data_IF_528812705112
#
_entry.id   IF_528812705112
#
_cell.length_a   1.000
_cell.length_b   1.000
_cell.length_c   1.000
_cell.angle_alpha   90.00
_cell.angle_beta   90.00
_cell.angle_gamma   90.00
#
_symmetry.space_group_name_H-M   'P 1'
#
loop_
_entity.id
_entity.type
_entity.pdbx_description
1 polymer ?
#
# COMPACT_ATOMS: atom_id res chain seq x y z
N UNK A 1 48.05 -42.06 -49.63
CA UNK A 1 48.59 -41.33 -48.70
C UNK A 1 47.47 -40.05 -48.76
N UNK A 2 46.25 -39.86 -49.23
CA UNK A 2 45.17 -38.73 -49.62
C UNK A 2 44.09 -38.83 -47.99
N UNK A 3 44.32 -40.22 -47.07
CA UNK A 3 43.12 -40.44 -46.59
C UNK A 3 43.47 -40.08 -44.99
N UNK A 4 44.88 -40.31 -44.72
CA UNK A 4 45.44 -39.18 -43.09
C UNK A 4 45.16 -37.93 -43.23
N UNK A 5 45.32 -36.92 -43.82
CA UNK A 5 45.14 -35.67 -43.76
C UNK A 5 43.87 -35.04 -43.52
N UNK A 6 42.88 -36.11 -44.45
CA UNK A 6 41.60 -35.15 -44.20
C UNK A 6 41.12 -36.11 -42.96
N UNK A 7 41.53 -36.80 -42.43
CA UNK A 7 40.78 -37.83 -41.06
C UNK A 7 41.39 -36.87 -39.61
N UNK A 8 42.41 -36.26 -40.13
CA UNK A 8 43.13 -35.04 -39.34
C UNK A 8 42.16 -34.03 -38.87
N UNK A 9 42.25 -33.58 -39.90
CA UNK A 9 41.03 -32.08 -40.13
C UNK A 9 39.70 -32.46 -39.65
N UNK A 10 39.08 -33.21 -39.76
CA UNK A 10 37.47 -33.59 -38.91
C UNK A 10 37.90 -33.93 -37.92
N UNK A 11 39.01 -34.44 -37.46
CA UNK A 11 39.11 -34.64 -35.80
C UNK A 11 39.66 -33.58 -35.24
N UNK A 12 40.09 -32.41 -35.97
CA UNK A 12 40.09 -30.85 -35.36
C UNK A 12 39.19 -30.47 -35.24
N UNK A 13 38.32 -30.25 -36.41
CA UNK A 13 37.28 -29.52 -36.55
C UNK A 13 35.88 -30.32 -35.48
N UNK A 14 36.14 -31.14 -35.35
CA UNK A 14 35.25 -31.99 -33.77
C UNK A 14 35.45 -31.51 -33.01
N UNK A 15 36.69 -31.44 -32.41
CA UNK A 15 37.20 -30.58 -31.23
C UNK A 15 37.04 -29.49 -31.06
N UNK A 16 37.27 -28.64 -31.93
CA UNK A 16 36.82 -27.16 -32.02
C UNK A 16 35.50 -27.18 -31.94
N UNK A 17 34.07 -27.45 -32.42
CA UNK A 17 32.68 -27.33 -32.45
C UNK A 17 32.64 -27.90 -31.25
N UNK A 18 33.19 -28.70 -30.62
CA UNK A 18 33.06 -29.54 -29.27
C UNK A 18 33.23 -28.46 -27.98
N UNK A 19 34.38 -27.72 -28.13
CA UNK A 19 34.91 -26.65 -27.32
C UNK A 19 33.74 -25.60 -27.31
N UNK A 20 33.25 -25.06 -28.85
CA UNK A 20 32.24 -23.77 -28.43
C UNK A 20 31.20 -24.29 -28.05
N UNK A 21 30.50 -25.27 -28.17
CA UNK A 21 29.68 -26.20 -27.62
C UNK A 21 29.28 -26.00 -26.20
N UNK A 22 30.63 -26.82 -25.56
CA UNK A 22 30.71 -26.50 -24.06
C UNK A 22 30.79 -25.09 -23.74
N UNK A 23 31.40 -24.29 -24.15
CA UNK A 23 31.53 -22.85 -24.05
C UNK A 23 29.87 -22.39 -23.67
N UNK A 24 29.65 -22.35 -25.18
CA UNK A 24 27.99 -22.07 -25.23
C UNK A 24 27.29 -22.33 -24.50
N UNK A 25 27.23 -23.46 -23.55
CA UNK A 25 26.28 -24.63 -22.52
C UNK A 25 26.75 -24.03 -21.55
N UNK A 26 27.66 -23.60 -21.06
CA UNK A 26 28.37 -23.12 -19.69
C UNK A 26 27.71 -21.33 -19.69
N UNK A 27 28.06 -20.74 -20.83
CA UNK A 27 27.15 -19.14 -20.61
C UNK A 27 25.53 -19.53 -20.84
N UNK A 28 24.95 -20.48 -21.23
CA UNK A 28 23.72 -20.26 -21.35
C UNK A 28 23.32 -20.82 -20.37
N UNK A 29 23.76 -22.01 -19.20
CA UNK A 29 23.74 -22.07 -18.09
C UNK A 29 24.07 -21.09 -17.18
N UNK A 30 25.23 -20.37 -17.02
CA UNK A 30 25.12 -19.07 -16.19
C UNK A 30 24.78 -17.63 -16.01
N UNK A 31 24.27 -17.42 -17.63
CA UNK A 31 23.49 -16.59 -17.53
C UNK A 31 22.57 -15.87 -16.58
N UNK A 32 22.00 -16.86 -15.64
CA UNK A 32 21.24 -16.63 -14.46
C UNK A 32 21.86 -16.55 -13.47
N UNK A 33 23.13 -16.46 -13.26
CA UNK A 33 24.24 -16.74 -12.09
C UNK A 33 24.42 -15.32 -11.96
N UNK A 34 24.68 -14.79 -10.60
CA UNK A 34 25.78 -13.41 -10.40
C UNK A 34 27.22 -14.60 -10.77
N UNK A 35 28.10 -13.43 -11.34
CA UNK A 35 28.08 -12.24 -11.72
C UNK A 35 27.55 -11.82 -13.10
N UNK A 36 27.33 -12.57 -13.54
CA UNK A 36 26.62 -12.34 -15.20
C UNK A 36 25.62 -11.46 -15.23
N UNK A 37 24.17 -11.69 -14.18
CA UNK A 37 23.86 -10.77 -14.35
C UNK A 37 23.51 -9.76 -13.90
N UNK A 38 24.98 -9.27 -13.02
CA UNK A 38 25.40 -7.75 -12.62
C UNK A 38 25.76 -7.12 -14.43
N UNK A 39 26.13 -8.32 -14.75
CA UNK A 39 26.92 -7.22 -16.56
C UNK A 39 25.54 -7.68 -17.93
N UNK A 40 24.71 -8.25 -17.23
CA UNK A 40 23.72 -8.25 -18.66
C UNK A 40 22.83 -7.51 -18.04
N UNK A 41 21.84 -7.35 -17.17
CA UNK A 41 21.18 -6.47 -16.32
C UNK A 41 21.24 -5.10 -16.13
N UNK A 42 22.06 -4.93 -15.99
CA UNK A 42 22.41 -3.02 -15.66
C UNK A 42 23.05 -2.68 -17.18
N UNK A 43 23.49 -1.48 -16.94
CA UNK A 43 23.59 -0.69 -17.96
C UNK A 43 25.67 -0.45 -17.75
N UNK A 44 26.55 -0.27 -18.57
CA UNK A 44 27.67 -0.25 -18.01
C UNK A 44 28.11 1.35 -17.68
N UNK A 45 27.25 2.47 -17.82
CA UNK A 45 27.76 3.28 -17.09
C UNK A 45 27.25 3.86 -15.59
N UNK A 46 25.98 2.60 -15.54
CA UNK A 46 25.49 2.60 -14.01
C UNK A 46 26.48 2.06 -13.36
N UNK A 47 27.16 0.61 -13.70
CA UNK A 47 27.85 -0.01 -12.92
C UNK A 47 29.25 0.97 -12.83
N UNK A 48 29.36 1.42 -13.79
CA UNK A 48 30.81 2.30 -13.74
C UNK A 48 30.47 3.37 -12.43
N UNK A 49 29.26 4.14 -12.76
CA UNK A 49 28.89 5.25 -11.88
C UNK A 49 28.87 5.07 -10.16
N UNK A 50 28.82 3.58 -10.30
CA UNK A 50 28.29 2.73 -8.94
C UNK A 50 30.11 2.35 -8.18
N UNK A 51 30.56 1.70 -9.61
CA UNK A 51 31.93 1.60 -9.21
C UNK A 51 33.00 2.80 -8.94
N UNK A 52 32.38 3.32 -9.00
CA UNK A 52 33.29 5.09 -8.95
C UNK A 52 33.05 5.65 -7.65
N UNK A 53 31.74 5.66 -7.09
CA UNK A 53 31.45 5.87 -6.11
C UNK A 53 31.58 5.08 -4.67
N UNK A 54 31.37 3.76 -5.10
CA UNK A 54 32.13 2.88 -3.61
C UNK A 54 33.45 2.98 -3.37
N UNK A 55 34.06 3.27 -4.72
CA UNK A 55 35.55 3.29 -4.51
C UNK A 55 36.26 4.91 -3.85
N UNK A 56 35.43 5.59 -4.05
CA UNK A 56 35.86 6.40 -3.03
C UNK A 56 35.60 6.72 -1.76
N UNK A 57 34.38 6.25 -1.90
CA UNK A 57 33.88 6.16 -0.38
C UNK A 57 35.00 4.72 0.91
N UNK A 58 35.38 3.91 -0.15
CA UNK A 58 36.72 3.29 0.57
C UNK A 58 37.68 3.86 1.08
N UNK A 59 38.00 4.99 0.60
CA UNK A 59 39.13 5.50 0.75
C UNK A 59 39.46 6.60 1.81
N UNK A 60 37.75 6.57 2.79
CA UNK A 60 37.75 7.53 3.70
C UNK A 60 37.18 5.75 4.99
N UNK A 61 36.50 5.13 4.58
CA UNK A 61 35.95 3.78 5.10
C UNK A 61 36.55 2.48 4.87
N UNK A 62 36.30 1.74 6.25
CA UNK A 62 36.51 0.24 6.01
C UNK A 62 35.39 -0.63 5.06
N UNK A 63 35.73 -1.25 3.60
CA UNK A 63 34.89 -1.65 3.36
C UNK A 63 33.42 -2.58 3.77
N UNK A 64 33.87 -3.60 5.63
CA UNK A 64 33.00 -3.88 6.16
C UNK A 64 32.53 -3.20 6.92
N UNK A 65 32.43 -2.12 6.73
CA UNK A 65 30.96 -0.80 7.63
C UNK A 65 30.68 -0.26 7.06
N UNK A 66 30.65 -0.77 5.17
CA UNK A 66 29.60 -0.39 4.39
C UNK A 66 27.83 -0.88 4.83
N UNK A 67 27.11 0.16 4.72
CA UNK A 67 25.88 -0.52 5.20
C UNK A 67 25.37 -1.41 3.99
N UNK A 68 24.99 -2.47 4.95
CA UNK A 68 24.22 -3.64 3.41
C UNK A 68 22.53 -3.44 3.67
N UNK A 69 21.91 -3.82 2.26
CA UNK A 69 20.23 -3.38 2.53
C UNK A 69 20.21 -3.94 3.53
N UNK A 70 19.91 -5.07 4.79
CA UNK A 70 19.71 -5.26 6.05
C UNK A 70 19.78 -4.15 7.08
N UNK A 71 21.25 -3.87 7.29
CA UNK A 71 21.07 -3.06 8.44
C UNK A 71 20.34 -1.36 7.72
N UNK A 72 20.02 -0.99 7.11
CA UNK A 72 18.95 -0.17 6.92
C UNK A 72 17.65 0.05 6.93
N UNK A 73 17.19 -1.25 6.49
CA UNK A 73 15.46 -1.76 6.81
C UNK A 73 15.29 -2.37 7.71
N UNK A 74 16.39 -3.68 8.90
CA UNK A 74 16.26 -4.42 10.18
C UNK A 74 15.63 -3.37 11.30
N UNK A 75 16.36 -2.07 11.20
CA UNK A 75 17.08 -1.11 12.29
C UNK A 75 15.76 -0.58 12.49
N UNK A 76 15.06 0.28 11.66
CA UNK A 76 14.31 1.59 12.06
C UNK A 76 12.58 1.09 10.75
N UNK A 77 12.65 -0.34 11.02
CA UNK A 77 11.12 -0.78 10.51
C UNK A 77 10.07 -0.10 9.25
N UNK A 78 11.21 -0.01 8.48
CA UNK A 78 10.25 -0.28 6.46
C UNK A 78 11.31 -0.55 5.83
N UNK A 79 10.61 -1.42 5.23
CA UNK A 79 10.78 -2.47 4.22
C UNK A 79 10.32 -1.96 2.56
N UNK A 80 11.39 -1.07 2.06
CA UNK A 80 11.35 -1.01 0.82
C UNK A 80 11.94 -2.29 0.04
N UNK A 81 10.71 -2.84 -0.57
CA UNK A 81 11.05 -3.35 -1.85
C UNK A 81 11.18 -3.59 -3.43
N UNK A 82 11.44 -3.15 -3.78
CA UNK A 82 11.36 -2.99 -5.30
C UNK A 82 10.44 -4.25 -5.88
N UNK A 83 9.26 -3.59 -6.08
CA UNK A 83 8.27 -4.39 -6.37
C UNK A 83 6.59 -3.50 -5.74
N UNK A 84 7.59 -2.74 -4.51
CA UNK A 84 6.66 -2.04 -4.18
C UNK A 84 5.57 -1.88 -2.16
N UNK A 85 6.07 -1.30 -1.42
CA UNK A 85 5.36 -1.09 -0.11
C UNK A 85 5.35 0.24 0.33
N UNK A 86 4.16 1.05 0.11
CA UNK A 86 4.31 2.08 0.34
C UNK A 86 2.80 2.14 1.59
N UNK A 87 3.25 3.10 3.01
CA UNK A 87 2.85 2.75 4.01
C UNK A 87 1.16 3.92 3.94
N UNK A 88 0.59 3.90 2.41
CA UNK A 88 -0.30 4.82 2.44
C UNK A 88 -1.64 3.54 2.54
N UNK A 89 -2.18 3.80 4.12
CA UNK A 89 -3.53 2.98 4.35
C UNK A 89 -4.84 3.69 4.23
N UNK A 90 -5.20 2.89 3.26
CA UNK A 90 -6.69 3.82 3.14
C UNK A 90 -7.55 3.35 4.25
N UNK A 91 -8.29 3.54 4.82
CA UNK A 91 -9.53 3.26 6.22
C UNK A 91 -10.93 2.95 5.30
N UNK A 92 -11.15 1.95 5.24
CA UNK A 92 -12.55 1.53 4.83
C UNK A 92 -13.62 1.17 6.41
N UNK A 93 -14.37 2.38 6.30
CA UNK A 93 -15.41 2.68 7.92
C UNK A 93 -16.48 2.61 7.28
N UNK A 94 -17.59 3.20 8.18
CA UNK A 94 -19.18 3.53 8.04
C UNK A 94 -19.85 2.56 8.48
N UNK A 95 -21.30 2.26 7.79
CA UNK A 95 -21.52 1.32 7.68
C UNK A 95 -21.57 -0.48 7.65
N UNK A 96 -20.38 -0.71 8.22
CA UNK A 96 -19.57 -1.90 7.73
C UNK A 96 -19.21 -2.35 9.23
N UNK A 97 -19.04 -4.04 8.96
CA UNK A 97 -18.86 -4.80 10.71
C UNK A 97 -17.96 -3.96 11.56
N UNK A 98 -16.68 -4.11 10.81
CA UNK A 98 -15.30 -3.78 11.55
C UNK A 98 -14.70 -2.29 10.41
N UNK A 99 -13.88 -1.43 11.23
CA UNK A 99 -13.24 -0.44 10.26
C UNK A 99 -11.90 -1.18 10.00
N UNK A 100 -11.75 -1.10 8.75
CA UNK A 100 -10.32 -1.87 8.20
C UNK A 100 -9.72 -1.11 7.62
N UNK A 101 -8.31 -1.12 7.75
CA UNK A 101 -6.80 -0.19 7.30
C UNK A 101 -6.58 -1.23 5.99
N UNK A 102 -6.54 -0.54 4.76
CA UNK A 102 -6.06 -1.49 3.58
C UNK A 102 -5.05 -0.82 2.56
N UNK A 103 -4.02 -1.54 2.70
CA UNK A 103 -3.04 -1.15 2.21
C UNK A 103 -3.15 -0.55 0.44
N UNK A 104 -2.25 0.52 0.19
CA UNK A 104 -3.07 0.84 -0.89
C UNK A 104 -2.45 -0.12 -2.21
N UNK A 105 -1.37 -1.04 -2.15
CA UNK A 105 -1.29 -2.05 -2.86
C UNK A 105 -2.04 -3.51 -3.12
N UNK A 106 -2.95 -3.26 -2.32
CA UNK A 106 -3.69 -4.71 -2.09
C UNK A 106 -4.97 -3.88 -2.81
N UNK A 107 -5.02 -2.98 -3.17
CA UNK A 107 -6.04 -2.57 -4.41
C UNK A 107 -5.59 -3.38 -6.10
N UNK A 108 -4.28 -3.13 -6.26
CA UNK A 108 -3.61 -3.34 -7.26
C UNK A 108 -2.39 -4.49 -7.80
N UNK A 109 -2.51 -5.33 -8.59
CA UNK A 109 -1.29 -6.01 -8.96
C UNK A 109 -0.48 -5.08 -9.91
N UNK A 110 0.66 -4.49 -9.31
CA UNK A 110 1.57 -3.19 -10.05
C UNK A 110 2.33 -4.44 -11.43
N UNK A 111 2.73 -5.61 -11.13
CA UNK A 111 2.62 -6.50 -11.97
C UNK A 111 2.32 -6.26 -13.67
N UNK A 112 0.67 -5.96 -13.42
CA UNK A 112 -0.21 -5.80 -14.91
C UNK A 112 -0.62 -5.03 -15.49
N UNK A 113 0.42 -3.71 -15.08
CA UNK A 113 0.65 -2.40 -15.92
C UNK A 113 0.84 -2.42 -17.25
N UNK A 114 0.81 -1.89 -18.32
CA UNK A 114 -0.31 -0.60 -18.09
C UNK A 114 -1.63 -1.34 -18.25
N UNK A 115 -2.82 -0.41 -17.40
CA UNK A 115 -4.41 -0.87 -17.47
C UNK A 115 -4.72 -2.03 -16.15
N UNK A 116 -4.12 -1.31 -15.07
CA UNK A 116 -4.49 -2.02 -13.54
C UNK A 116 -5.49 -1.08 -13.78
N UNK A 117 -6.69 -1.27 -12.80
CA UNK A 117 -7.93 -1.21 -12.62
C UNK A 117 -8.32 -1.99 -11.77
N UNK A 118 -9.32 -1.26 -10.52
CA UNK A 118 -10.21 -2.16 -9.78
C UNK A 118 -11.92 -1.38 -9.89
N UNK A 119 -12.89 -1.94 -10.47
CA UNK A 119 -13.91 -1.80 -10.60
C UNK A 119 -14.67 -0.91 -9.56
N UNK A 120 -15.24 -0.20 -9.26
CA UNK A 120 -15.80 -0.29 -7.48
C UNK A 120 -16.84 -0.90 -7.06
N UNK A 121 -18.00 -2.07 -8.13
CA UNK A 121 -18.52 -3.34 -7.81
C UNK A 121 -17.02 -4.14 -7.10
N UNK A 122 -16.35 -4.32 -7.62
CA UNK A 122 -15.23 -5.15 -7.59
C UNK A 122 -14.61 -5.05 -6.30
N UNK A 123 -14.39 -3.60 -6.27
CA UNK A 123 -14.25 -3.07 -4.96
C UNK A 123 -14.73 -3.61 -3.55
N UNK A 124 -16.40 -3.67 -3.51
CA UNK A 124 -17.21 -3.19 -3.21
C UNK A 124 -17.27 -5.32 -2.99
N UNK A 125 -16.93 -5.99 -3.54
CA UNK A 125 -17.19 -7.32 -3.75
C UNK A 125 -15.96 -7.82 -2.69
N UNK A 126 -14.70 -7.43 -3.39
CA UNK A 126 -13.70 -7.95 -2.31
C UNK A 126 -13.32 -7.38 -1.26
N UNK A 127 -13.80 -6.24 -0.64
CA UNK A 127 -14.07 -6.08 0.95
C UNK A 127 -15.35 -6.56 1.22
N UNK A 128 -15.86 -7.60 1.07
CA UNK A 128 -17.27 -7.62 1.65
C UNK A 128 -18.37 -6.62 2.10
N UNK A 129 -18.36 -5.19 1.04
CA UNK A 129 -18.96 -4.54 1.50
C UNK A 129 -20.56 -5.05 1.73
N UNK A 130 -21.56 -4.59 2.99
CA UNK A 130 -22.94 -4.61 2.53
C UNK A 130 -23.52 -3.76 1.20
N UNK A 131 -24.85 -4.65 1.46
CA UNK A 131 -25.45 -3.48 0.56
C UNK A 131 -25.98 -1.85 0.93
N UNK A 132 -25.37 -0.96 -0.08
CA UNK A 132 -25.08 0.32 0.26
C UNK A 132 -25.72 1.23 -1.10
N UNK A 133 -26.27 2.62 -0.18
CA UNK A 133 -27.07 3.43 -0.24
C UNK A 133 -25.79 4.32 -1.00
N UNK A 134 -25.11 4.78 -0.73
CA UNK A 134 -23.96 5.65 -1.12
C UNK A 134 -22.43 5.51 -0.69
N UNK A 135 -21.60 5.53 -0.72
CA UNK A 135 -20.28 5.58 -0.32
C UNK A 135 -19.79 7.27 -0.58
N UNK A 136 -18.74 7.90 0.26
CA UNK A 136 -18.19 8.77 0.05
C UNK A 136 -16.55 8.46 0.42
N UNK A 137 -16.08 9.18 -0.33
CA UNK A 137 -14.20 9.32 -0.67
C UNK A 137 -13.90 10.67 0.11
N UNK A 138 -13.20 10.17 0.98
CA UNK A 138 -12.25 11.51 1.79
C UNK A 138 -10.63 10.78 1.13
N UNK A 139 -10.24 12.23 0.71
CA UNK A 139 -8.92 12.34 0.33
C UNK A 139 -7.97 13.13 1.60
N UNK A 140 -6.60 12.88 0.84
CA UNK A 140 -5.49 13.40 1.88
C UNK A 140 -5.35 14.87 2.32
N UNK A 141 -5.97 16.00 0.94
CA UNK A 141 -5.88 17.49 0.97
C UNK A 141 -7.14 17.88 1.40
N UNK A 142 -8.33 17.01 1.67
CA UNK A 142 -9.44 16.92 2.66
C UNK A 142 -10.87 17.43 1.68
N UNK A 143 -10.53 16.81 0.64
CA UNK A 143 -11.55 16.67 -0.33
C UNK A 143 -12.54 15.42 0.17
N UNK A 144 -13.95 15.84 -0.40
CA UNK A 144 -14.80 15.01 0.24
C UNK A 144 -15.88 14.74 -1.30
N UNK A 145 -15.94 13.57 -1.56
CA UNK A 145 -17.12 13.54 -3.03
C UNK A 145 -17.54 11.78 -1.94
N UNK A 146 -19.15 12.27 -2.48
CA UNK A 146 -20.38 11.41 -1.71
C UNK A 146 -20.66 10.98 -3.14
N UNK A 147 -21.03 9.68 -3.29
CA UNK A 147 -22.07 9.19 -4.72
C UNK A 147 -22.71 7.82 -4.13
N UNK A 148 -23.76 8.20 -4.93
CA UNK A 148 -25.08 7.31 -4.75
C UNK A 148 -24.73 6.14 -5.66
N UNK A 149 -25.47 5.05 -5.05
CA UNK A 149 -25.27 3.75 -5.70
C UNK A 149 -25.86 4.15 -6.99
N UNK A 150 -26.83 4.77 -7.34
CA UNK A 150 -27.92 4.60 -8.39
C UNK A 150 -26.95 5.75 -9.73
N UNK A 151 -25.90 6.01 -8.91
CA UNK A 151 -24.81 7.05 -10.34
C UNK A 151 -23.38 6.16 -10.24
N UNK A 152 -23.68 4.77 -10.14
CA UNK A 152 -22.32 4.39 -10.04
C UNK A 152 -22.78 3.41 -11.22
N UNK A 153 -21.46 3.64 -12.66
CA UNK A 153 -22.02 2.68 -13.60
C UNK A 153 -20.93 1.52 -13.75
N UNK A 154 -20.74 0.77 -14.63
CA UNK A 154 -19.41 -0.11 -15.18
C UNK A 154 -18.28 0.47 -15.70
N UNK A 155 -18.21 2.31 -15.85
CA UNK A 155 -17.04 2.85 -15.88
C UNK A 155 -16.34 3.48 -14.76
N UNK A 156 -17.01 3.60 -13.32
CA UNK A 156 -16.81 4.00 -12.31
C UNK A 156 -15.40 3.15 -11.53
N UNK A 157 -14.15 3.72 -11.30
CA UNK A 157 -13.41 2.90 -10.86
C UNK A 157 -12.21 3.62 -9.89
N UNK A 158 -11.55 2.74 -9.81
CA UNK A 158 -9.99 3.35 -8.99
C UNK A 158 -9.11 2.77 -9.64
N UNK A 159 -8.26 3.59 -9.81
CA UNK A 159 -7.20 3.39 -10.35
C UNK A 159 -5.84 3.90 -9.56
N UNK A 160 -4.87 3.68 -9.80
CA UNK A 160 -3.22 3.64 -9.34
C UNK A 160 -3.02 5.63 -9.34
N UNK A 161 -2.65 5.90 -8.68
CA UNK A 161 -2.39 7.03 -8.24
C UNK A 161 -0.91 7.38 -7.41
N UNK A 162 0.00 8.69 -8.04
CA UNK A 162 1.00 8.77 -7.40
C UNK A 162 1.00 8.77 -6.12
N UNK A 163 -0.21 9.17 -4.93
CA UNK A 163 -0.30 9.13 -3.81
C UNK A 163 -1.11 8.29 -2.97
N UNK A 164 -1.22 7.18 -3.71
CA UNK A 164 -2.50 6.10 -3.55
C UNK A 164 -3.16 5.48 -4.62
N UNK A 165 -4.23 5.95 -4.89
CA UNK A 165 -5.18 5.91 -5.37
C UNK A 165 -6.30 6.72 -6.03
N UNK A 166 -7.09 6.45 -6.76
CA UNK A 166 -7.47 7.96 -7.02
C UNK A 166 -9.01 7.16 -8.01
N UNK A 167 -10.18 7.61 -7.75
CA UNK A 167 -11.24 7.59 -8.71
C UNK A 167 -11.70 7.88 -9.60
N UNK A 168 -12.47 7.66 -10.80
CA UNK A 168 -12.30 8.07 -11.94
C UNK A 168 -13.90 7.18 -12.15
N UNK A 169 -14.87 8.29 -12.51
CA UNK A 169 -15.77 7.60 -14.00
C UNK A 169 -16.41 8.34 -15.25
N UNK A 170 -15.79 8.14 -15.97
CA UNK A 170 -16.71 8.97 -17.43
C UNK A 170 -18.34 9.31 -17.72
N UNK A 171 -18.80 9.13 -16.70
CA UNK A 171 -20.41 9.44 -16.79
C UNK A 171 -20.28 10.25 -15.34
N UNK A 172 -19.50 10.78 -14.83
CA UNK A 172 -19.40 11.59 -13.65
C UNK A 172 -18.43 12.84 -13.85
N UNK A 173 -19.09 14.09 -13.46
CA UNK A 173 -18.38 15.19 -13.82
C UNK A 173 -17.18 15.43 -13.23
N UNK A 174 -15.87 15.27 -13.99
CA UNK A 174 -13.92 15.36 -13.51
C UNK A 174 -13.78 15.58 -12.10
N UNK A 175 -15.25 16.62 -11.30
CA UNK A 175 -14.45 17.31 -10.32
C UNK A 175 -14.95 15.83 -8.83
N UNK A 176 -15.59 15.33 -9.68
CA UNK A 176 -15.74 13.78 -8.69
C UNK A 176 -14.64 13.00 -8.97
N UNK A 177 -13.92 13.01 -9.61
CA UNK A 177 -12.14 12.06 -9.17
C UNK A 177 -11.47 12.24 -8.36
N UNK A 178 -12.04 11.76 -7.49
CA UNK A 178 -11.00 11.94 -6.16
C UNK A 178 -9.69 11.50 -6.27
N UNK A 179 -8.29 12.81 -5.97
CA UNK A 179 -7.21 12.23 -6.13
C UNK A 179 -6.67 11.77 -4.33
N UNK A 180 -5.53 10.36 -4.25
CA UNK A 180 -5.12 10.36 -3.34
C UNK A 180 -6.11 10.20 -2.24
N UNK A 181 -6.89 8.72 -2.48
CA UNK A 181 -8.01 8.60 -1.04
C UNK A 181 -7.60 8.07 0.00
N UNK A 182 -7.73 8.17 0.86
CA UNK A 182 -7.16 8.47 2.47
C UNK A 182 -8.61 7.42 3.21
N UNK A 183 -9.79 7.85 2.78
CA UNK A 183 -10.77 7.09 3.57
C UNK A 183 -11.78 7.30 2.76
N UNK A 184 -12.72 6.06 2.82
CA UNK A 184 -14.10 5.48 1.91
C UNK A 184 -14.87 5.43 3.63
N UNK A 185 -16.20 6.32 3.47
CA UNK A 185 -17.01 6.04 4.24
C UNK A 185 -18.56 5.34 3.47
N UNK A 186 -18.90 4.12 4.13
CA UNK A 186 -20.03 3.53 3.33
C UNK A 186 -21.23 3.61 4.22
N UNK A 187 -22.72 4.40 3.30
CA UNK A 187 -23.79 4.61 4.33
C UNK A 187 -24.50 3.08 3.18
N UNK A 188 -25.50 2.54 4.18
CA UNK A 188 -26.49 1.19 3.55
C UNK A 188 -27.82 2.13 3.91
N UNK A 189 -27.99 1.51 3.52
CA UNK A 189 -30.11 1.79 3.49
C UNK A 189 -30.24 1.53 4.79
N UNK A 190 -30.12 0.64 5.49
CA UNK A 190 -30.26 0.67 7.16
C UNK A 190 -29.84 1.30 7.85
N UNK A 191 -30.67 1.56 9.22
CA UNK A 191 -31.08 2.03 10.10
C UNK A 191 -30.93 2.12 11.41
N UNK A 192 -29.89 1.12 11.68
CA UNK A 192 -30.10 0.21 12.87
C UNK A 192 -29.70 1.33 14.26
N UNK A 193 -29.37 2.26 14.44
CA UNK A 193 -29.30 3.09 15.48
C UNK A 193 -30.25 4.28 15.86
N UNK A 194 -30.77 4.42 16.82
CA UNK A 194 -31.81 5.25 16.92
C UNK A 194 -31.37 6.73 17.81
N UNK A 195 -30.94 7.69 17.59
CA UNK A 195 -30.32 8.88 18.64
C UNK A 195 -31.75 9.78 18.75
N UNK A 196 -32.51 9.97 20.52
CA UNK A 196 -33.35 10.02 20.21
C UNK A 196 -34.53 9.58 19.60
N UNK A 197 -35.59 10.96 18.77
CA UNK A 197 -36.41 10.12 17.62
C UNK A 197 -36.11 9.88 16.48
N UNK A 198 -34.73 9.88 15.93
CA UNK A 198 -33.98 9.70 14.71
C UNK A 198 -33.41 8.55 14.68
N UNK A 199 -33.85 7.94 13.61
CA UNK A 199 -33.33 6.80 12.80
C UNK A 199 -32.04 7.01 12.00
N UNK A 200 -31.06 6.27 12.70
CA UNK A 200 -29.46 6.81 11.67
C UNK A 200 -28.67 5.47 12.03
N UNK A 201 -27.65 5.72 10.61
CA UNK A 201 -25.86 4.37 11.01
C UNK A 201 -25.03 5.54 10.96
N UNK A 202 -23.95 4.62 11.59
CA UNK A 202 -22.67 4.76 11.63
C UNK A 202 -21.97 5.62 10.19
N UNK A 203 -22.15 5.30 8.98
CA UNK A 203 -21.95 5.97 8.00
C UNK A 203 -22.34 7.35 7.78
N UNK A 204 -24.01 7.12 8.34
CA UNK A 204 -24.24 8.78 7.77
C UNK A 204 -24.01 9.37 8.88
N UNK A 205 -23.64 9.13 10.50
CA UNK A 205 -23.39 9.60 11.41
C UNK A 205 -21.71 10.85 11.27
N UNK A 206 -20.74 9.95 10.46
CA UNK A 206 -19.32 10.39 9.78
C UNK A 206 -19.57 10.83 8.63
N UNK A 207 -20.51 11.30 7.97
CA UNK A 207 -20.65 12.00 7.25
C UNK A 207 -21.10 13.74 7.53
N UNK A 208 -21.78 13.79 8.74
CA UNK A 208 -22.09 15.07 9.37
C UNK A 208 -20.90 15.59 10.33
N UNK A 209 -21.14 16.26 11.09
CA UNK A 209 -20.80 17.25 11.58
C UNK A 209 -19.82 16.06 12.82
N UNK A 210 -18.29 15.97 12.54
CA UNK A 210 -17.79 15.19 13.70
C UNK A 210 -16.73 15.94 14.48
N UNK A 211 -16.45 15.25 15.54
CA UNK A 211 -15.12 15.50 16.27
C UNK A 211 -14.28 14.30 16.49
N UNK A 212 -12.93 14.81 17.43
CA UNK A 212 -11.79 14.21 17.57
C UNK A 212 -11.62 14.41 18.96
N UNK A 213 -11.72 13.13 19.14
CA UNK A 213 -11.59 13.19 21.19
C UNK A 213 -10.52 12.34 21.15
N UNK A 214 -9.18 12.79 22.15
CA UNK A 214 -7.61 12.12 22.49
C UNK A 214 -7.95 10.93 23.49
N UNK A 215 -8.09 9.32 23.42
CA UNK A 215 -8.18 8.54 24.87
C UNK A 215 -7.10 7.68 24.72
N UNK A 216 -7.24 7.05 25.69
CA UNK A 216 -6.03 5.96 25.92
C UNK A 216 -4.79 6.94 26.70
N UNK A 217 -5.20 7.91 26.84
CA UNK A 217 -3.43 8.47 26.76
C UNK A 217 -2.70 7.89 28.32
N UNK A 218 -1.48 7.26 27.67
CA UNK A 218 -0.63 6.49 28.76
C UNK A 218 1.04 7.10 28.60
N UNK A 219 1.46 6.82 30.10
CA UNK A 219 2.79 7.71 30.10
C UNK A 219 3.50 5.97 30.12
N UNK A 220 4.61 6.20 29.10
CA UNK A 220 5.67 5.21 28.99
C UNK A 220 6.76 5.60 29.46
N UNK A 221 7.30 4.38 29.78
CA UNK A 221 9.21 4.94 29.96
C UNK A 221 9.93 3.53 29.50
N UNK A 222 10.96 3.57 28.73
CA UNK A 222 11.48 3.05 28.49
C UNK A 222 12.88 2.64 28.96
N UNK A 223 13.97 2.13 29.71
CA UNK A 223 15.22 1.89 29.93
C UNK A 223 16.02 1.72 29.20
N UNK A 224 16.75 2.43 28.47
CA UNK A 224 17.71 1.53 27.05
C UNK A 224 19.12 0.93 27.87
N UNK A 225 19.24 -0.40 27.57
CA UNK A 225 20.72 -0.82 27.77
C UNK A 225 21.59 -0.50 26.96
N UNK A 226 21.62 0.47 26.49
CA UNK A 226 23.07 0.95 25.84
C UNK A 226 23.58 1.90 26.80
N UNK A 227 23.12 2.74 27.30
CA UNK A 227 23.45 4.00 28.16
C UNK A 227 22.35 3.93 29.67
N UNK A 228 21.71 2.81 29.78
CA UNK A 228 21.39 2.59 31.34
C UNK A 228 20.25 3.99 31.50
N UNK A 229 20.12 4.90 30.64
CA UNK A 229 19.04 5.78 30.70
C UNK A 229 17.30 5.49 30.50
N UNK A 230 16.50 6.15 31.79
CA UNK A 230 15.17 5.43 31.34
C UNK A 230 14.86 7.07 30.87
N UNK A 231 14.43 6.97 29.53
CA UNK A 231 13.40 8.12 29.01
C UNK A 231 11.99 7.67 29.00
N UNK A 232 11.26 8.80 28.73
CA UNK A 232 9.47 8.75 28.73
C UNK A 232 8.91 9.70 27.66
N UNK A 233 7.75 8.94 27.05
CA UNK A 233 7.05 9.49 26.26
C UNK A 233 5.86 9.43 26.83
N UNK A 234 4.58 10.01 26.49
CA UNK A 234 3.08 9.94 25.89
C UNK A 234 2.58 9.21 25.14
N UNK A 235 1.84 8.20 25.10
CA UNK A 235 1.52 7.44 23.92
C UNK A 235 -0.37 7.71 23.75
N UNK A 236 -0.82 8.08 23.32
CA UNK A 236 -2.13 8.43 22.80
C UNK A 236 -2.96 7.97 21.29
N UNK A 237 -4.34 7.52 21.69
CA UNK A 237 -5.14 7.29 20.55
C UNK A 237 -5.91 8.46 20.39
N UNK A 238 -6.06 8.81 19.07
CA UNK A 238 -7.30 9.73 18.28
C UNK A 238 -8.74 9.33 17.92
N UNK A 239 -9.78 8.99 17.89
CA UNK A 239 -10.67 8.43 17.58
C UNK A 239 -12.05 9.62 17.25
N UNK A 240 -12.60 9.39 15.98
CA UNK A 240 -13.51 10.82 15.57
C UNK A 240 -14.95 10.06 15.25
N UNK A 241 -16.11 11.20 15.97
CA UNK A 241 -17.38 10.48 16.10
C UNK A 241 -18.38 11.36 15.99
N UNK A 242 -19.42 11.15 16.05
CA UNK A 242 -20.42 12.44 16.00
C UNK A 242 -20.87 13.04 17.55
N UNK A 243 -20.12 13.78 17.79
CA UNK A 243 -21.01 14.03 18.97
C UNK A 243 -22.26 14.81 19.50
N UNK A 244 -22.94 13.69 20.84
CA UNK A 244 -24.73 13.70 21.00
C UNK A 244 -24.96 15.04 21.35
N UNK A 245 -24.12 15.96 21.75
CA UNK A 245 -24.27 17.17 22.25
C UNK A 245 -25.17 18.31 20.61
N UNK A 246 -24.38 17.72 19.52
CA UNK A 246 -24.77 18.22 18.27
C UNK A 246 -25.67 17.60 17.28
N UNK A 247 -26.56 16.28 18.14
CA UNK A 247 -27.45 15.58 17.37
C UNK A 247 -28.68 15.50 18.11
N UNK A 248 -28.50 15.95 19.90
CA UNK A 248 -29.57 15.88 20.57
C UNK A 248 -29.44 17.47 21.85
N UNK A 249 -30.72 17.72 22.50
CA UNK A 249 -30.36 18.85 22.86
C UNK A 249 -30.44 18.28 24.35
N UNK A 250 -29.37 18.30 24.60
CA UNK A 250 -28.62 17.35 26.21
C UNK A 250 -29.78 17.61 27.10
N UNK A 251 -29.99 19.17 27.43
CA UNK A 251 -30.31 20.06 28.68
C UNK A 251 -31.87 19.12 28.70
N UNK A 252 -32.38 18.53 27.98
CA UNK A 252 -33.91 17.73 27.85
C UNK A 252 -33.80 16.87 28.37
N UNK A 253 -32.59 15.97 28.72
CA UNK A 253 -32.27 14.39 29.53
C UNK A 253 -31.68 14.51 30.30
N UNK A 254 -32.13 13.89 31.21
CA UNK A 254 -31.36 13.56 32.73
C UNK A 254 -30.48 12.69 33.03
N UNK A 255 -30.32 11.66 32.16
CA UNK A 255 -29.46 10.13 31.67
C UNK A 255 -29.60 10.03 30.04
N UNK A 256 -28.21 9.68 30.01
CA UNK A 256 -28.68 8.42 28.91
C UNK A 256 -28.26 7.07 28.98
N UNK A 257 -28.72 6.54 28.02
CA UNK A 257 -28.48 4.85 28.45
C UNK A 257 -28.51 4.26 26.71
N UNK A 258 -27.25 3.34 27.25
CA UNK A 258 -27.58 3.41 25.80
C UNK A 258 -27.59 1.50 26.23
N UNK A 259 -28.46 1.27 24.53
CA UNK A 259 -29.62 -0.20 25.00
C UNK A 259 -29.29 -0.68 23.49
N UNK A 260 -29.43 -2.28 23.71
CA UNK A 260 -29.47 -3.27 22.36
C UNK A 260 -31.07 -3.15 22.21
N UNK A 261 -30.94 -3.01 20.54
CA UNK A 261 -32.11 -2.11 19.63
C UNK A 261 -33.71 -3.16 20.60
N UNK A 262 -33.64 -4.41 20.83
CA UNK A 262 -34.34 -5.43 21.61
C UNK A 262 -34.52 -5.18 23.01
N UNK A 263 -33.81 -3.66 23.37
CA UNK A 263 -34.29 -2.99 25.33
C UNK A 263 -33.13 -4.14 26.36
#
# INVERSE_FOLDING_TARGET
MKSDKTKKRTKTVLIIVGVIALVALIFALSIKQLPVRVLTDYSFSLLWEEGTSMHECAECHETEEFHSCSTCHDEHGSVELPELYFYNMIELTGDIPEVIFIPANHFFSYSELPNTYLTVDEFMEKWEVPEYESFTIYTRDGEFVSIAKEDITDNAMFLPYEDGIRFASEDLHVSTWAKGIAKFIIVSEEKPLRIGSTYTSIGRLLLGKTTSITIEEAKVMFKSEEDGQTRQAVTSSRVEGAALEDLLDLEQYDALQFTLQDG
#
